data_IF_940640139295
#
_entry.id   IF_940640139295
#
_cell.length_a   1.000
_cell.length_b   1.000
_cell.length_c   1.000
_cell.angle_alpha   90.00
_cell.angle_beta   90.00
_cell.angle_gamma   90.00
#
_symmetry.space_group_name_H-M   'P 1'
#
loop_
_entity.id
_entity.type
_entity.pdbx_description
1 polymer ?
#
# COMPACT_ATOMS: atom_id res chain seq x y z
N UNK A 1 23.74 -13.42 -8.91
CA UNK A 1 24.38 -13.14 -10.07
C UNK A 1 23.68 -11.94 -9.28
N UNK A 2 24.31 -10.99 -9.68
CA UNK A 2 24.00 -9.88 -9.10
C UNK A 2 22.87 -8.77 -9.97
N UNK A 3 22.55 -9.41 -11.14
CA UNK A 3 21.51 -9.12 -12.02
C UNK A 3 20.26 -9.77 -11.35
N UNK A 4 20.41 -10.50 -10.54
CA UNK A 4 19.14 -11.49 -9.84
C UNK A 4 18.60 -10.28 -8.83
N UNK A 5 19.20 -9.51 -8.62
CA UNK A 5 19.24 -8.49 -7.25
C UNK A 5 19.08 -7.62 -7.25
N UNK A 6 17.89 -7.21 -8.62
CA UNK A 6 16.78 -5.90 -8.88
C UNK A 6 16.31 -5.97 -7.98
N UNK A 7 16.24 -4.36 -7.15
CA UNK A 7 15.50 -3.73 -5.84
C UNK A 7 14.46 -3.03 -6.72
N UNK A 8 13.33 -3.43 -6.57
CA UNK A 8 12.43 -2.45 -6.94
C UNK A 8 11.48 -1.67 -5.59
N UNK A 9 10.76 -0.41 -5.87
CA UNK A 9 10.17 -0.08 -4.96
C UNK A 9 8.60 -0.40 -4.92
N UNK A 10 7.78 -0.49 -4.32
CA UNK A 10 6.41 -1.28 -3.89
C UNK A 10 5.81 -0.74 -3.19
N UNK A 11 4.46 -0.22 -3.50
CA UNK A 11 3.50 0.20 -2.89
C UNK A 11 2.15 -0.74 -2.61
N UNK A 12 1.96 -1.19 -1.01
CA UNK A 12 1.02 -2.01 -0.59
C UNK A 12 -0.13 -1.23 -0.07
N UNK A 13 -0.89 -0.80 -0.53
CA UNK A 13 -2.51 -0.08 -0.74
C UNK A 13 -3.63 -1.18 0.86
N UNK A 14 -4.08 -1.22 1.92
CA UNK A 14 -4.30 -2.36 2.30
C UNK A 14 -5.88 -1.72 3.26
N UNK A 15 -6.76 -2.34 3.03
CA UNK A 15 -8.13 -2.12 3.51
C UNK A 15 -8.07 -3.57 4.99
N UNK A 16 -7.76 -2.68 6.25
CA UNK A 16 -8.26 -3.33 7.52
C UNK A 16 -9.52 -3.76 7.66
N UNK A 17 -10.36 -5.02 8.50
CA UNK A 17 -11.68 -5.00 9.22
C UNK A 17 -11.34 -3.69 9.80
N UNK A 18 -12.83 -2.91 9.88
CA UNK A 18 -13.27 -1.58 10.89
C UNK A 18 -13.13 -2.55 12.24
N UNK A 19 -13.38 -4.32 12.57
CA UNK A 19 -13.56 -4.63 13.22
C UNK A 19 -12.14 -4.52 14.19
N UNK A 20 -10.70 -4.24 13.59
CA UNK A 20 -9.89 -4.19 14.91
C UNK A 20 -10.35 -3.13 15.22
N UNK A 21 -9.63 -3.00 16.66
CA UNK A 21 -9.93 -1.83 17.42
C UNK A 21 -8.37 -1.29 17.14
N UNK A 22 -9.32 0.28 17.70
CA UNK A 22 -8.09 1.60 17.41
C UNK A 22 -6.64 1.13 18.18
N UNK A 23 -6.69 0.28 19.68
CA UNK A 23 -5.42 -0.15 20.30
C UNK A 23 -4.91 -0.93 19.59
N UNK A 24 -5.48 -1.73 18.38
CA UNK A 24 -4.77 -2.71 18.16
C UNK A 24 -3.96 -2.98 16.61
N UNK A 25 -4.42 -1.31 16.03
CA UNK A 25 -4.13 -0.87 14.82
C UNK A 25 -2.57 -0.75 14.45
N UNK A 26 -1.97 -0.73 16.06
CA UNK A 26 -0.38 -0.39 15.55
C UNK A 26 -0.04 -1.91 15.59
N UNK A 27 -0.77 -2.92 16.11
CA UNK A 27 -0.43 -4.57 16.29
C UNK A 27 -0.18 -5.02 14.49
N UNK A 28 -1.32 -4.87 13.88
CA UNK A 28 -1.75 -5.11 12.65
C UNK A 28 -0.95 -4.61 11.94
N UNK A 29 -0.79 -3.47 11.92
CA UNK A 29 0.83 -2.49 11.02
C UNK A 29 1.51 -3.03 11.04
N UNK A 30 2.37 -3.18 12.59
CA UNK A 30 3.64 -3.69 12.58
C UNK A 30 3.34 -5.59 11.87
N UNK A 31 2.81 -6.19 12.22
CA UNK A 31 2.74 -7.36 11.05
C UNK A 31 2.51 -7.68 9.64
N UNK A 32 1.93 -6.79 8.95
CA UNK A 32 2.18 -6.38 7.58
C UNK A 32 3.87 -5.82 7.68
N UNK A 33 4.26 -5.08 8.70
CA UNK A 33 5.64 -4.82 8.25
C UNK A 33 6.70 -6.23 8.53
N UNK A 34 6.35 -6.94 9.17
CA UNK A 34 6.82 -8.37 9.44
C UNK A 34 6.77 -9.08 8.24
N UNK A 35 5.99 -9.19 7.63
CA UNK A 35 5.33 -10.13 6.82
C UNK A 35 6.66 -9.52 5.35
N UNK A 36 6.42 -8.44 5.56
CA UNK A 36 7.57 -7.65 4.74
C UNK A 36 8.75 -7.91 4.37
N UNK A 37 9.13 -7.79 5.95
CA UNK A 37 10.54 -8.15 6.26
C UNK A 37 11.05 -9.50 5.90
N UNK A 38 10.30 -10.05 6.21
CA UNK A 38 10.25 -11.66 6.65
C UNK A 38 10.13 -12.23 5.17
N UNK A 39 9.71 -11.66 4.22
CA UNK A 39 9.29 -12.03 2.53
C UNK A 39 11.29 -11.44 2.02
N UNK A 40 11.63 -11.02 2.91
CA UNK A 40 13.27 -9.99 2.43
C UNK A 40 12.94 -8.65 1.91
N UNK A 41 11.92 -7.95 2.41
CA UNK A 41 11.84 -6.27 2.15
C UNK A 41 12.44 -5.55 2.74
N UNK A 42 12.27 -4.91 3.09
CA UNK A 42 13.05 -3.33 3.53
C UNK A 42 11.55 -2.13 3.96
N UNK A 43 10.98 -1.97 4.72
CA UNK A 43 10.00 -0.54 4.82
C UNK A 43 10.31 -0.27 4.98
N UNK A 44 10.67 0.93 4.05
CA UNK A 44 10.87 2.50 3.65
C UNK A 44 9.89 3.45 4.24
N UNK A 45 8.56 3.21 4.01
CA UNK A 45 7.73 4.54 4.41
C UNK A 45 6.12 3.48 5.16
N UNK A 46 5.35 4.01 5.93
CA UNK A 46 4.29 3.34 6.38
C UNK A 46 3.21 4.43 6.99
N UNK A 47 2.57 4.14 6.46
CA UNK A 47 1.39 5.51 6.45
C UNK A 47 0.01 4.78 7.51
N UNK A 48 0.01 5.54 8.63
CA UNK A 48 -0.96 4.62 9.77
C UNK A 48 -2.66 4.34 8.92
N UNK A 49 -2.92 3.59 9.27
CA UNK A 49 -4.44 3.23 8.76
C UNK A 49 -5.33 4.00 9.09
N UNK A 50 -6.23 4.79 8.48
CA UNK A 50 -7.54 5.10 8.90
C UNK A 50 -8.40 4.85 8.38
N UNK A 51 -9.55 5.08 9.24
CA UNK A 51 -10.70 4.70 8.98
C UNK A 51 -11.91 5.18 7.92
N UNK A 52 -12.35 4.76 7.12
CA UNK A 52 -13.18 5.11 6.06
C UNK A 52 -13.63 4.37 5.24
N UNK A 53 -15.03 5.69 5.07
CA UNK A 53 -16.41 4.45 4.28
C UNK A 53 -16.25 3.95 3.09
N UNK A 54 -16.34 3.37 2.57
CA UNK A 54 -15.92 2.85 1.44
C UNK A 54 -17.17 3.46 0.34
N UNK A 55 -17.24 3.34 -1.11
CA UNK A 55 -18.26 3.62 -1.99
C UNK A 55 -19.10 2.73 -2.03
N UNK A 56 -19.09 1.32 -1.66
CA UNK A 56 -19.91 0.33 -1.75
C UNK A 56 -19.48 -1.07 -0.66
N UNK A 57 -20.31 -1.81 -0.67
CA UNK A 57 -19.61 -2.65 0.37
C UNK A 57 -18.05 -3.49 -0.09
N UNK A 58 -17.81 -4.20 0.85
CA UNK A 58 -16.60 -4.88 0.92
C UNK A 58 -16.60 -6.09 2.20
N UNK A 59 -16.78 -7.32 1.59
CA UNK A 59 -17.04 -8.47 2.65
C UNK A 59 -17.89 -7.97 3.41
N UNK A 60 -19.40 -7.38 3.17
CA UNK A 60 -19.98 -7.22 3.70
C UNK A 60 -19.87 -5.88 4.93
N UNK A 61 -18.43 -4.96 4.34
CA UNK A 61 -18.38 -4.28 5.43
C UNK A 61 -18.21 -2.54 4.78
N UNK A 62 -19.58 -1.80 5.25
CA UNK A 62 -18.96 0.13 4.69
C UNK A 62 -18.16 0.58 4.84
N UNK A 63 -17.29 0.22 5.90
CA UNK A 63 -15.99 0.66 6.45
C UNK A 63 -14.63 -0.10 6.52
N UNK A 64 -13.70 0.68 6.49
CA UNK A 64 -12.62 0.01 6.60
C UNK A 64 -11.23 0.98 7.00
N UNK A 65 -10.45 0.58 7.37
CA UNK A 65 -9.21 1.05 7.89
C UNK A 65 -8.21 0.33 6.36
N UNK A 66 -7.97 2.34 6.23
CA UNK A 66 -7.23 2.33 4.91
C UNK A 66 -5.57 3.18 4.92
N UNK A 67 -4.83 1.63 4.63
CA UNK A 67 -3.54 2.57 4.99
C UNK A 67 -2.88 2.02 4.03
N UNK A 68 -1.51 2.45 3.75
CA UNK A 68 -0.27 1.60 2.96
C UNK A 68 1.24 1.54 3.69
N UNK A 69 2.13 1.12 2.53
CA UNK A 69 3.41 0.90 3.21
C UNK A 69 4.35 0.84 1.95
N UNK A 70 5.40 1.82 2.12
CA UNK A 70 6.33 1.99 0.77
C UNK A 70 7.13 0.85 0.94
N UNK A 71 7.92 0.18 0.15
CA UNK A 71 8.86 -0.85 0.28
C UNK A 71 9.92 -1.26 -0.57
N UNK A 72 11.03 -1.73 -0.41
CA UNK A 72 11.71 -2.35 -1.11
C UNK A 72 12.16 -3.79 -1.05
N UNK A 73 11.94 -4.69 -2.24
CA UNK A 73 11.82 -5.88 -2.53
C UNK A 73 12.66 -6.91 -3.72
N UNK A 74 13.28 -7.38 -3.72
CA UNK A 74 12.91 -8.43 -5.12
C UNK A 74 11.88 -9.00 -5.81
N UNK A 75 11.90 -8.80 -6.61
CA UNK A 75 10.15 -9.07 -7.40
C UNK A 75 10.04 -10.39 -7.02
N UNK A 76 10.88 -11.47 -6.63
CA UNK A 76 10.42 -12.52 -6.53
C UNK A 76 9.93 -12.75 -5.27
N UNK A 77 9.90 -11.47 -3.99
CA UNK A 77 9.69 -11.54 -2.82
C UNK A 77 8.06 -11.09 -2.89
N UNK A 78 7.49 -10.74 -3.80
CA UNK A 78 5.89 -10.29 -4.01
C UNK A 78 5.23 -11.41 -3.73
N UNK A 79 5.21 -12.48 -4.61
CA UNK A 79 4.15 -13.75 -4.62
C UNK A 79 4.81 -14.05 -3.05
N UNK A 80 5.41 -14.26 -2.24
CA UNK A 80 5.59 -14.40 -0.98
C UNK A 80 4.65 -13.56 -0.40
N UNK A 81 4.88 -12.75 -0.41
CA UNK A 81 4.10 -11.73 0.39
C UNK A 81 2.33 -12.05 -0.18
N UNK A 82 1.98 -11.72 -0.91
CA UNK A 82 0.74 -11.83 -1.63
C UNK A 82 0.34 -13.32 -0.83
N UNK A 83 0.87 -14.57 -1.39
CA UNK A 83 0.59 -15.45 -0.55
C UNK A 83 0.16 -15.51 1.05
N UNK A 84 0.99 -14.55 1.58
CA UNK A 84 0.94 -14.59 3.18
C UNK A 84 -0.43 -13.92 3.61
N UNK A 85 -0.44 -12.50 2.70
CA UNK A 85 -1.95 -11.69 3.03
C UNK A 85 -2.93 -12.20 2.48
N UNK A 86 -2.65 -13.38 1.53
CA UNK A 86 -4.10 -13.75 1.18
C UNK A 86 -4.81 -14.63 2.16
N UNK A 87 -3.92 -15.09 3.29
CA UNK A 87 -4.79 -15.90 4.00
C UNK A 87 -4.69 -14.52 5.59
N UNK A 88 -4.27 -14.16 5.42
CA UNK A 88 -4.52 -12.69 6.78
C UNK A 88 -5.53 -12.30 6.95
N UNK A 89 -6.65 -12.54 7.82
CA UNK A 89 -7.92 -13.00 8.47
C UNK A 89 -8.82 -11.37 7.94
N UNK A 90 -7.84 -10.48 8.91
CA UNK A 90 -8.42 -9.11 8.93
C UNK A 90 -8.15 -7.95 7.73
N UNK A 91 -7.36 -8.57 6.73
CA UNK A 91 -7.14 -7.52 5.71
C UNK A 91 -8.33 -8.19 4.86
N UNK A 92 -9.15 -6.75 4.47
CA UNK A 92 -10.18 -7.29 3.59
C UNK A 92 -9.89 -7.16 1.86
N UNK A 93 -8.99 -6.46 2.10
CA UNK A 93 -8.12 -6.16 0.62
C UNK A 93 -7.13 -5.88 0.58
N UNK A 94 -6.25 -5.93 -0.61
CA UNK A 94 -4.56 -4.70 -0.79
C UNK A 94 -4.52 -5.21 -2.51
N UNK A 95 -3.62 -4.33 -2.62
CA UNK A 95 -2.91 -3.93 -3.51
C UNK A 95 -2.03 -3.78 -3.73
N UNK A 96 -0.60 -4.60 -4.58
CA UNK A 96 0.69 -4.06 -4.43
C UNK A 96 1.09 -3.38 -5.89
N UNK A 97 1.42 -2.11 -5.97
CA UNK A 97 1.78 -1.75 -7.08
C UNK A 97 3.82 -1.22 -7.20
N UNK A 98 4.18 -1.75 -8.63
CA UNK A 98 5.25 -1.02 -8.72
C UNK A 98 5.90 0.43 -8.58
N UNK A 99 5.83 0.82 -7.44
CA UNK A 99 6.42 2.16 -7.49
C UNK A 99 7.52 2.91 -8.00
N UNK A 100 8.20 2.08 -8.67
CA UNK A 100 9.46 2.60 -9.26
C UNK A 100 8.93 2.61 -10.72
N UNK A 101 7.96 1.81 -11.18
CA UNK A 101 7.42 2.54 -12.72
C UNK A 101 6.87 3.95 -12.30
N UNK A 102 6.15 4.27 -10.90
CA UNK A 102 5.38 5.34 -11.14
C UNK A 102 6.53 6.41 -11.07
N UNK A 103 7.81 6.00 -10.42
CA UNK A 103 8.43 7.15 -9.77
C UNK A 103 8.97 7.68 -11.68
N UNK A 104 9.45 6.49 -12.39
CA UNK A 104 10.02 6.94 -13.47
C UNK A 104 8.82 8.20 -14.19
N UNK A 105 7.91 7.52 -14.40
CA UNK A 105 6.43 8.37 -15.16
C UNK A 105 6.61 9.73 -14.59
N UNK A 106 6.87 9.80 -12.99
CA UNK A 106 6.62 10.93 -12.44
C UNK A 106 8.19 11.83 -12.40
N UNK A 107 8.87 11.66 -13.17
CA UNK A 107 10.02 12.16 -13.17
C UNK A 107 9.78 12.93 -14.61
N UNK A 108 9.50 11.95 -15.27
CA UNK A 108 9.49 13.27 -16.74
C UNK A 108 8.31 13.83 -16.92
N UNK A 109 7.03 13.61 -16.03
CA UNK A 109 6.32 14.76 -15.67
C UNK A 109 7.02 15.76 -14.66
N UNK A 110 7.74 15.57 -13.71
CA UNK A 110 8.33 16.42 -12.67
C UNK A 110 8.61 17.42 -13.75
N UNK A 111 9.53 17.31 -14.90
CA UNK A 111 9.77 18.48 -15.21
C UNK A 111 9.13 19.84 -15.75
N UNK A 112 7.77 19.30 -15.87
CA UNK A 112 6.96 20.17 -16.24
C UNK A 112 6.14 21.22 -15.08
N UNK A 113 6.50 20.14 -13.98
CA UNK A 113 5.84 20.73 -12.58
C UNK A 113 6.42 21.17 -11.67
N UNK A 114 6.24 22.28 -11.81
CA UNK A 114 7.64 22.64 -10.55
C UNK A 114 6.83 23.45 -9.24
N UNK A 115 5.64 23.06 -9.23
CA UNK A 115 4.92 23.40 -7.81
C UNK A 115 4.69 21.88 -7.31
N UNK A 116 5.51 21.22 -6.75
CA UNK A 116 5.20 19.81 -6.34
C UNK A 116 4.48 19.96 -5.17
N UNK A 117 4.89 20.67 -3.90
CA UNK A 117 4.27 21.27 -2.87
C UNK A 117 2.83 21.27 -2.58
N UNK A 118 2.25 22.26 -3.80
CA UNK A 118 0.93 22.42 -4.02
C UNK A 118 0.32 20.87 -4.43
N UNK A 119 0.86 20.61 -5.70
CA UNK A 119 0.38 19.10 -6.10
C UNK A 119 0.59 18.18 -5.14
N UNK A 120 1.34 17.88 -4.17
CA UNK A 120 1.15 17.03 -3.12
C UNK A 120 -0.35 17.19 -2.01
N UNK A 121 -0.49 18.43 -1.69
CA UNK A 121 -1.74 18.88 -1.22
C UNK A 121 -2.79 18.75 -1.90
N UNK A 122 -3.00 18.68 -3.11
CA UNK A 122 -4.22 18.76 -3.45
C UNK A 122 -4.52 17.13 -4.18
N UNK A 123 -3.60 16.80 -4.59
CA UNK A 123 -3.20 15.37 -5.07
C UNK A 123 -3.41 14.50 -4.14
N UNK A 124 -3.17 14.57 -2.76
CA UNK A 124 -3.19 13.78 -1.89
C UNK A 124 -4.52 12.97 -1.48
N UNK A 125 -5.59 13.84 -1.85
CA UNK A 125 -7.10 13.52 -1.63
C UNK A 125 -6.88 12.55 -2.63
N UNK A 126 -7.11 13.05 -4.07
CA UNK A 126 -7.17 12.36 -4.74
C UNK A 126 -6.64 11.06 -5.53
N UNK A 127 -5.09 10.90 -5.02
CA UNK A 127 -4.06 9.93 -5.41
C UNK A 127 -5.02 9.06 -4.34
N UNK A 128 -5.07 9.35 -2.92
CA UNK A 128 -6.13 8.25 -1.92
C UNK A 128 -7.03 7.72 -2.59
N UNK A 129 -7.87 8.37 -3.15
CA UNK A 129 -9.35 8.03 -3.69
C UNK A 129 -8.92 7.26 -4.49
N UNK A 130 -8.22 7.40 -5.90
CA UNK A 130 -7.82 6.60 -7.08
C UNK A 130 -7.47 5.16 -6.23
N UNK A 131 -6.58 5.28 -5.40
CA UNK A 131 -6.14 3.86 -4.74
C UNK A 131 -7.09 3.09 -4.25
N UNK A 132 -8.05 3.73 -3.12
CA UNK A 132 -9.13 3.09 -3.16
C UNK A 132 -9.43 2.84 -3.25
N UNK A 133 -10.36 2.92 -4.73
CA UNK A 133 -11.08 2.30 -6.17
C UNK A 133 -10.52 1.63 -6.58
N UNK A 134 -9.18 1.36 -6.48
CA UNK A 134 -8.49 0.59 -7.00
C UNK A 134 -8.77 -0.92 -6.48
N UNK A 135 -8.54 -0.42 -4.86
CA UNK A 135 -8.54 -1.54 -3.98
C UNK A 135 -10.23 -2.53 -4.34
N UNK A 136 -10.76 -1.58 -4.07
CA UNK A 136 -12.16 -1.78 -4.62
C UNK A 136 -12.51 -2.82 -5.74
N UNK A 137 -12.26 -2.45 -6.72
CA UNK A 137 -12.47 -2.38 -8.15
C UNK A 137 -11.65 -3.93 -8.26
N UNK A 138 -10.57 -4.14 -7.59
CA UNK A 138 -9.72 -5.55 -8.09
C UNK A 138 -10.32 -6.13 -7.12
#
# INVERSE_FOLDING_TARGET
MSEAETINKYEMAYLLSPEVSEENLDLETTELQKIIRESGGEVTESLNPKKRWLSYEVKKQRQAYFGFILFKIQSEGIGKIKSVLSLHKKIMRFLIVNYSEIELKNVSDANKNIDINSELKSTNGQSFEKKLESILNG
#
